data_IF_415635894069
#
_entry.id   IF_415635894069
#
_cell.length_a   1.000
_cell.length_b   1.000
_cell.length_c   1.000
_cell.angle_alpha   90.00
_cell.angle_beta   90.00
_cell.angle_gamma   90.00
#
_symmetry.space_group_name_H-M   'P 1'
#
loop_
_entity.id
_entity.type
_entity.pdbx_description
1 polymer ?
#
# COMPACT_ATOMS: atom_id res chain seq x y z
N UNK A 1 -11.82 -9.38 2.41
CA UNK A 1 -11.85 -7.97 1.60
C UNK A 1 -10.53 -8.24 0.53
N UNK A 2 -11.01 -8.93 -0.52
CA UNK A 2 -9.96 -9.41 -1.83
C UNK A 2 -9.46 -8.28 -2.40
N UNK A 3 -7.91 -8.01 -2.82
CA UNK A 3 -7.17 -7.71 -3.40
C UNK A 3 -7.89 -7.06 -4.97
N UNK A 4 -8.71 -7.91 -5.20
CA UNK A 4 -9.08 -7.96 -6.40
C UNK A 4 -10.41 -6.86 -6.72
N UNK A 5 -11.16 -7.16 -5.61
CA UNK A 5 -12.02 -6.14 -5.05
C UNK A 5 -11.80 -4.83 -4.85
N UNK A 6 -10.30 -3.96 -3.95
CA UNK A 6 -9.91 -3.09 -4.17
C UNK A 6 -9.25 -2.42 -5.14
N UNK A 7 -8.39 -2.96 -6.33
CA UNK A 7 -8.29 -2.23 -7.17
C UNK A 7 -10.04 -2.25 -8.56
N UNK A 8 -10.69 -2.71 -8.15
CA UNK A 8 -11.28 -2.80 -9.12
C UNK A 8 -12.34 -1.58 -8.53
N UNK A 9 -12.01 -1.30 -7.13
CA UNK A 9 -13.00 0.25 -6.51
C UNK A 9 -12.43 0.85 -6.33
N UNK A 10 -10.82 0.86 -6.68
CA UNK A 10 -10.01 1.95 -7.13
C UNK A 10 -10.68 2.81 -8.59
N UNK A 11 -10.45 1.94 -9.32
CA UNK A 11 -11.12 1.78 -11.05
C UNK A 11 -12.45 2.00 -11.08
N UNK A 12 -12.70 2.12 -10.09
CA UNK A 12 -14.57 1.97 -10.07
C UNK A 12 -14.95 3.35 -9.38
N UNK A 13 -14.09 3.73 -8.61
CA UNK A 13 -14.39 5.05 -7.83
C UNK A 13 -13.86 6.15 -8.74
N UNK A 14 -12.50 6.00 -9.63
CA UNK A 14 -12.60 7.02 -10.36
C UNK A 14 -13.62 7.38 -11.66
N UNK A 15 -14.05 6.37 -12.01
CA UNK A 15 -15.01 6.62 -12.60
C UNK A 15 -16.43 7.11 -12.29
N UNK A 16 -17.00 6.56 -11.38
CA UNK A 16 -18.36 6.89 -10.26
C UNK A 16 -17.80 8.89 -10.04
N UNK A 17 -16.63 8.72 -9.74
CA UNK A 17 -15.96 10.31 -9.59
C UNK A 17 -16.22 11.08 -10.68
N UNK A 18 -16.20 10.73 -12.22
CA UNK A 18 -16.30 11.39 -13.08
C UNK A 18 -17.02 11.28 -13.65
N UNK A 19 -18.40 10.13 -13.34
CA UNK A 19 -19.79 10.56 -13.82
C UNK A 19 -20.73 11.13 -13.24
N UNK A 20 -20.15 11.42 -11.77
CA UNK A 20 -20.74 12.23 -11.15
C UNK A 20 -20.72 13.54 -11.07
N UNK A 21 -19.20 14.06 -11.43
CA UNK A 21 -19.05 15.32 -11.77
C UNK A 21 -19.37 15.78 -13.27
N UNK A 22 -19.63 14.72 -14.47
CA UNK A 22 -20.54 15.19 -15.22
C UNK A 22 -21.42 15.74 -15.08
N UNK A 23 -22.17 14.61 -14.51
CA UNK A 23 -23.72 15.27 -14.22
C UNK A 23 -24.01 16.29 -13.43
N UNK A 24 -23.22 16.23 -12.08
CA UNK A 24 -23.35 17.91 -11.84
C UNK A 24 -23.09 19.22 -12.22
N UNK A 25 -22.13 19.45 -13.45
CA UNK A 25 -21.58 19.81 -14.32
C UNK A 25 -22.81 20.28 -14.95
N UNK A 26 -23.86 19.30 -15.42
CA UNK A 26 -24.74 19.53 -16.37
C UNK A 26 -26.04 19.85 -15.64
N UNK A 27 -26.12 19.79 -14.50
CA UNK A 27 -27.08 20.23 -13.40
C UNK A 27 -26.74 21.43 -13.16
N UNK A 28 -25.55 21.60 -12.93
CA UNK A 28 -25.04 23.26 -12.78
C UNK A 28 -24.99 24.40 -13.76
N UNK A 29 -24.96 23.62 -15.11
CA UNK A 29 -25.02 24.60 -16.46
C UNK A 29 -26.77 24.59 -17.03
N UNK A 30 -27.53 23.72 -16.15
CA UNK A 30 -29.18 23.81 -16.67
C UNK A 30 -29.76 24.46 -15.32
N UNK A 31 -29.46 24.58 -14.44
CA UNK A 31 -29.60 25.88 -13.40
C UNK A 31 -29.37 26.99 -13.63
N UNK A 32 -27.84 27.67 -14.14
CA UNK A 32 -27.55 28.94 -14.51
C UNK A 32 -28.30 28.82 -15.97
N UNK A 33 -28.65 28.32 -17.09
CA UNK A 33 -29.31 28.70 -18.09
C UNK A 33 -31.03 29.19 -17.95
N UNK A 34 -31.79 28.13 -16.45
CA UNK A 34 -32.90 28.33 -16.18
C UNK A 34 -32.99 29.95 -15.18
N UNK A 35 -31.96 30.21 -14.55
CA UNK A 35 -32.07 31.45 -13.72
C UNK A 35 -31.74 32.36 -15.02
N UNK A 36 -30.57 32.64 -15.60
CA UNK A 36 -30.44 33.64 -16.62
C UNK A 36 -31.90 33.68 -17.76
N UNK A 37 -32.94 32.38 -17.98
CA UNK A 37 -33.90 32.95 -18.82
C UNK A 37 -34.78 33.08 -18.31
N UNK A 38 -35.05 33.15 -16.89
CA UNK A 38 -36.34 33.31 -15.84
C UNK A 38 -35.92 35.16 -15.42
N UNK A 39 -35.11 35.21 -15.19
CA UNK A 39 -34.48 36.39 -14.40
C UNK A 39 -33.21 37.47 -15.45
N UNK A 40 -32.98 37.33 -16.73
CA UNK A 40 -32.24 37.81 -17.55
C UNK A 40 -32.33 37.83 -19.00
N UNK A 41 -33.19 38.14 -19.91
CA UNK A 41 -33.53 37.41 -20.97
C UNK A 41 -32.28 38.27 -21.90
N UNK A 42 -32.71 37.24 -22.81
CA UNK A 42 -30.87 37.09 -23.15
C UNK A 42 -31.31 38.40 -24.73
N UNK A 43 -31.97 38.73 -24.83
CA UNK A 43 -32.37 40.50 -25.44
C UNK A 43 -31.79 41.56 -24.72
N UNK A 44 -31.50 41.67 -23.35
CA UNK A 44 -31.06 42.39 -22.93
C UNK A 44 -29.31 42.37 -22.53
N UNK A 45 -29.12 41.54 -23.13
CA UNK A 45 -27.20 41.33 -22.94
C UNK A 45 -26.89 42.07 -23.74
N UNK A 46 -25.87 42.71 -23.52
CA UNK A 46 -24.45 43.15 -24.15
C UNK A 46 -23.83 42.31 -24.95
N UNK A 47 -23.87 42.79 -26.76
CA UNK A 47 -22.48 42.01 -26.79
C UNK A 47 -21.39 41.19 -26.58
N UNK A 48 -21.01 42.23 -25.75
CA UNK A 48 -19.70 40.71 -25.15
C UNK A 48 -20.26 39.97 -23.99
N UNK A 49 -21.47 39.70 -23.50
CA UNK A 49 -21.62 39.00 -22.69
C UNK A 49 -22.59 37.38 -23.76
N UNK A 50 -22.94 37.96 -24.81
CA UNK A 50 -23.76 37.10 -25.78
C UNK A 50 -22.75 36.18 -26.22
N UNK A 51 -21.67 37.41 -26.85
CA UNK A 51 -20.20 36.47 -27.32
C UNK A 51 -19.62 35.35 -26.10
N UNK A 52 -19.35 35.84 -24.84
CA UNK A 52 -18.60 34.85 -23.96
C UNK A 52 -19.23 33.60 -23.51
N UNK A 53 -20.98 33.95 -23.75
CA UNK A 53 -21.87 32.69 -23.80
C UNK A 53 -21.73 31.97 -24.64
N UNK A 54 -21.55 32.48 -25.74
CA UNK A 54 -21.34 31.36 -26.86
C UNK A 54 -20.00 30.59 -27.15
N UNK A 55 -18.82 31.29 -26.33
CA UNK A 55 -17.56 30.89 -26.26
C UNK A 55 -17.84 29.49 -25.34
N UNK A 56 -18.28 30.05 -24.06
CA UNK A 56 -18.54 28.76 -22.52
C UNK A 56 -18.97 27.69 -23.26
N UNK A 57 -20.39 28.33 -24.25
CA UNK A 57 -21.36 26.80 -24.81
C UNK A 57 -20.32 26.11 -25.62
N UNK A 58 -19.73 26.15 -25.97
CA UNK A 58 -18.83 25.78 -27.71
C UNK A 58 -17.89 24.94 -26.87
N UNK A 59 -17.28 25.66 -25.71
CA UNK A 59 -16.14 25.32 -25.18
C UNK A 59 -16.52 23.43 -23.87
N UNK A 60 -17.60 24.09 -23.38
CA UNK A 60 -18.50 23.11 -22.48
C UNK A 60 -18.92 22.03 -23.77
N UNK A 61 -19.51 22.01 -24.57
CA UNK A 61 -19.74 21.16 -26.00
C UNK A 61 -18.54 20.21 -26.33
N UNK A 62 -17.53 20.50 -26.53
CA UNK A 62 -16.48 19.97 -27.23
C UNK A 62 -15.62 19.63 -25.95
N UNK A 63 -15.42 19.84 -24.44
CA UNK A 63 -15.24 19.09 -23.28
C UNK A 63 -16.35 17.92 -23.39
N UNK A 64 -17.23 17.69 -23.51
CA UNK A 64 -18.30 16.74 -23.31
C UNK A 64 -18.20 15.95 -24.16
N UNK A 65 -18.17 16.54 -25.68
CA UNK A 65 -17.84 15.04 -26.49
C UNK A 65 -16.50 14.59 -26.48
N UNK A 66 -14.98 14.95 -25.74
CA UNK A 66 -13.98 14.40 -25.39
C UNK A 66 -14.27 13.57 -24.24
N UNK A 67 -14.73 13.86 -23.39
CA UNK A 67 -15.39 12.83 -22.67
C UNK A 67 -15.65 11.70 -23.29
N UNK A 68 -16.90 11.89 -23.62
CA UNK A 68 -17.63 10.20 -24.25
C UNK A 68 -16.86 9.37 -24.78
N UNK A 69 -16.09 10.38 -25.80
CA UNK A 69 -14.88 9.71 -26.58
C UNK A 69 -13.86 8.83 -25.66
N UNK A 70 -13.05 9.42 -24.15
CA UNK A 70 -12.83 8.67 -23.66
C UNK A 70 -13.46 7.76 -22.93
N UNK A 71 -14.71 7.71 -22.41
CA UNK A 71 -15.18 7.03 -21.77
C UNK A 71 -15.57 5.83 -23.01
N UNK A 72 -15.73 5.96 -24.17
CA UNK A 72 -15.91 4.81 -25.22
C UNK A 72 -14.58 4.02 -25.29
N UNK A 73 -13.58 4.80 -25.28
CA UNK A 73 -12.44 4.00 -25.70
C UNK A 73 -11.60 3.62 -24.39
N UNK A 74 -12.19 4.13 -22.91
CA UNK A 74 -11.81 3.23 -21.63
C UNK A 74 -12.51 1.81 -21.56
N UNK A 75 -13.93 1.76 -22.53
CA UNK A 75 -14.56 0.93 -21.52
C UNK A 75 -14.11 -0.20 -23.10
N UNK A 76 -13.73 0.26 -24.46
CA UNK A 76 -13.71 -0.84 -25.25
C UNK A 76 -12.38 -1.49 -25.00
N UNK A 77 -11.15 -0.65 -24.15
CA UNK A 77 -10.31 -1.33 -23.87
C UNK A 77 -9.91 -2.32 -23.18
N UNK A 78 -10.87 -2.01 -22.05
CA UNK A 78 -11.42 -2.59 -20.93
C UNK A 78 -11.95 -4.16 -21.26
N UNK A 79 -12.65 -4.20 -22.32
CA UNK A 79 -13.32 -5.41 -22.93
C UNK A 79 -12.58 -6.07 -23.60
N UNK A 80 -11.38 -5.47 -24.24
CA UNK A 80 -10.08 -6.28 -24.99
C UNK A 80 -9.14 -7.00 -24.32
N UNK A 81 -8.94 -6.04 -23.06
CA UNK A 81 -8.24 -6.84 -21.84
C UNK A 81 -8.83 -8.19 -21.41
N UNK A 82 -10.15 -7.92 -20.71
CA UNK A 82 -10.86 -9.23 -20.56
C UNK A 82 -11.02 -10.35 -21.44
N UNK A 83 -11.23 -10.08 -22.86
CA UNK A 83 -11.16 -11.23 -23.49
C UNK A 83 -9.83 -11.93 -23.38
N UNK A 84 -8.60 -10.93 -24.05
CA UNK A 84 -7.20 -11.41 -23.62
C UNK A 84 -7.00 -12.15 -22.42
N UNK A 85 -7.45 -11.99 -21.45
CA UNK A 85 -7.48 -12.77 -19.69
C UNK A 85 -8.55 -13.68 -19.91
N UNK A 86 -9.57 -13.68 -20.61
CA UNK A 86 -10.42 -15.49 -20.95
C UNK A 86 -9.35 -16.18 -21.41
N UNK A 87 -9.28 -15.65 -22.82
CA UNK A 87 -8.62 -16.19 -23.72
C UNK A 87 -7.05 -16.72 -23.37
N UNK A 88 -6.29 -16.43 -22.60
CA UNK A 88 -5.49 -16.82 -21.75
C UNK A 88 -5.57 -18.30 -20.76
N UNK A 89 -6.56 -17.63 -19.87
CA UNK A 89 -6.88 -18.60 -19.21
C UNK A 89 -7.73 -19.63 -19.80
N UNK A 90 -8.32 -19.52 -20.65
CA UNK A 90 -8.86 -21.07 -21.41
C UNK A 90 -7.16 -21.71 -22.21
N UNK A 91 -6.54 -21.11 -22.65
CA UNK A 91 -4.76 -21.68 -22.98
C UNK A 91 -4.55 -22.31 -21.59
N UNK A 92 -4.16 -21.79 -20.66
CA UNK A 92 -3.39 -22.25 -19.87
C UNK A 92 -4.59 -23.21 -18.87
N UNK A 93 -5.92 -23.18 -18.97
CA UNK A 93 -6.73 -24.47 -17.99
C UNK A 93 -7.14 -25.30 -19.06
N UNK A 94 -7.18 -25.86 -19.95
CA UNK A 94 -8.04 -26.55 -20.74
C UNK A 94 -8.82 -27.80 -19.90
N UNK A 95 -10.41 -27.42 -20.17
CA UNK A 95 -11.14 -28.35 -19.69
C UNK A 95 -11.99 -28.13 -18.39
N UNK A 96 -12.33 -26.65 -18.07
CA UNK A 96 -13.85 -26.61 -16.95
C UNK A 96 -12.94 -26.17 -15.47
N UNK A 97 -12.16 -26.80 -15.37
CA UNK A 97 -11.29 -27.07 -14.16
C UNK A 97 -10.81 -25.68 -13.81
N UNK A 98 -11.80 -25.17 -13.06
CA UNK A 98 -11.79 -23.77 -11.93
C UNK A 98 -10.42 -23.99 -11.28
N UNK A 99 -9.19 -22.86 -12.12
CA UNK A 99 -8.00 -23.12 -11.18
C UNK A 99 -8.56 -22.64 -9.47
N UNK A 100 -7.97 -23.13 -8.76
CA UNK A 100 -8.32 -22.97 -7.50
C UNK A 100 -7.09 -22.15 -6.96
N UNK A 101 -7.20 -20.61 -7.59
CA UNK A 101 -6.30 -19.78 -7.00
C UNK A 101 -6.08 -19.68 -5.53
N UNK A 102 -7.50 -19.88 -4.38
CA UNK A 102 -7.12 -19.71 -3.11
C UNK A 102 -6.57 -20.79 -2.48
N UNK A 103 -6.36 -22.37 -3.42
CA UNK A 103 -5.12 -23.49 -2.78
C UNK A 103 -4.22 -23.17 -3.63
N UNK A 104 -3.84 -22.97 -4.32
CA UNK A 104 -2.60 -22.58 -4.69
C UNK A 104 -1.84 -21.41 -3.99
N UNK A 105 -2.64 -20.03 -3.66
CA UNK A 105 -1.83 -19.51 -2.41
C UNK A 105 -1.84 -19.77 -1.45
N UNK A 106 -2.65 -20.71 -0.63
CA UNK A 106 -2.38 -20.98 0.72
C UNK A 106 -1.26 -22.18 0.67
N UNK A 107 -0.99 -23.24 -0.42
CA UNK A 107 0.18 -23.63 -0.71
C UNK A 107 1.76 -22.80 -0.68
N UNK A 108 1.53 -22.10 -1.28
CA UNK A 108 2.44 -20.81 -1.60
C UNK A 108 2.58 -20.34 0.31
N UNK A 109 2.25 -19.91 0.64
CA UNK A 109 2.09 -19.36 2.19
C UNK A 109 2.72 -20.48 2.58
N UNK A 110 2.13 -21.50 2.61
CA UNK A 110 2.59 -22.97 3.45
C UNK A 110 4.32 -23.08 3.14
N UNK A 111 4.70 -23.26 2.26
CA UNK A 111 5.76 -23.35 1.80
C UNK A 111 6.81 -22.01 1.91
N UNK A 112 6.37 -20.95 2.05
CA UNK A 112 6.64 -19.55 2.75
C UNK A 112 7.26 -19.84 4.13
N UNK A 113 6.28 -20.55 4.98
CA UNK A 113 6.37 -20.56 6.20
C UNK A 113 7.29 -21.47 6.43
N UNK A 114 7.31 -22.70 5.81
CA UNK A 114 8.16 -23.63 5.90
C UNK A 114 9.64 -23.77 6.10
N UNK A 115 9.72 -22.42 4.94
CA UNK A 115 11.37 -21.92 4.45
C UNK A 115 11.97 -20.82 5.55
N UNK A 116 11.12 -19.84 6.05
CA UNK A 116 10.91 -19.02 6.65
C UNK A 116 11.08 -19.33 8.41
N UNK A 117 10.86 -20.26 8.84
CA UNK A 117 10.93 -20.76 10.03
C UNK A 117 12.20 -21.31 10.42
N UNK A 118 12.62 -22.25 9.94
CA UNK A 118 13.70 -22.54 10.44
C UNK A 118 15.34 -21.53 10.12
N UNK A 119 14.76 -20.40 9.13
CA UNK A 119 15.61 -19.57 9.02
C UNK A 119 15.45 -18.39 10.05
N UNK A 120 14.44 -17.95 11.06
CA UNK A 120 14.36 -17.18 11.91
C UNK A 120 14.75 -18.14 13.23
N UNK A 121 14.83 -19.36 12.88
CA UNK A 121 15.66 -19.70 14.22
C UNK A 121 16.72 -20.08 14.32
N UNK A 122 17.39 -19.98 13.09
CA UNK A 122 19.26 -19.94 13.11
C UNK A 122 19.52 -18.06 13.73
N UNK A 123 18.34 -17.53 12.86
CA UNK A 123 18.97 -16.07 13.42
C UNK A 123 18.51 -15.93 14.70
N UNK A 124 17.45 -16.17 15.11
CA UNK A 124 17.25 -16.21 16.93
C UNK A 124 18.47 -16.60 17.43
N UNK A 125 18.99 -17.82 17.16
CA UNK A 125 20.25 -18.52 17.88
C UNK A 125 21.54 -17.89 17.93
N UNK A 126 21.52 -17.01 16.42
CA UNK A 126 22.54 -16.34 16.57
C UNK A 126 22.73 -15.38 17.31
N UNK A 127 21.72 -14.28 17.40
CA UNK A 127 21.41 -13.51 18.17
C UNK A 127 21.62 -13.56 19.71
N UNK A 128 21.04 -14.47 20.28
CA UNK A 128 21.37 -14.82 21.93
C UNK A 128 22.73 -15.54 21.98
N UNK A 129 23.24 -16.03 21.01
CA UNK A 129 24.96 -16.40 21.24
C UNK A 129 25.62 -14.94 21.31
N UNK A 130 25.29 -14.00 20.15
CA UNK A 130 26.09 -12.89 19.72
C UNK A 130 25.75 -11.83 21.02
N UNK A 131 24.83 -11.75 21.73
CA UNK A 131 24.42 -11.02 23.13
C UNK A 131 24.96 -11.73 23.86
N UNK A 132 24.94 -12.88 24.18
CA UNK A 132 25.38 -13.71 25.85
C UNK A 132 27.16 -13.26 25.28
N UNK A 133 27.65 -13.55 24.30
CA UNK A 133 29.13 -13.20 24.23
C UNK A 133 29.45 -11.48 24.13
N UNK A 134 28.23 -10.70 24.12
CA UNK A 134 28.90 -8.86 24.03
C UNK A 134 28.63 -8.98 25.93
N UNK A 135 27.57 -9.43 26.27
CA UNK A 135 27.60 -9.16 27.83
C UNK A 135 28.90 -9.85 28.80
N UNK A 136 29.49 -10.71 28.39
CA UNK A 136 30.38 -11.50 28.99
C UNK A 136 31.65 -10.45 28.53
N UNK A 137 31.75 -9.92 28.00
CA UNK A 137 32.77 -8.96 27.63
C UNK A 137 32.44 -7.49 28.54
N UNK A 138 31.70 -7.34 28.94
CA UNK A 138 30.87 -5.89 29.66
C UNK A 138 30.67 -5.60 30.94
N UNK A 139 30.74 -5.24 31.75
CA UNK A 139 30.11 -5.07 33.54
C UNK A 139 29.04 -4.83 33.24
N UNK A 140 28.60 -4.84 34.51
CA UNK A 140 27.13 -4.73 34.42
C UNK A 140 26.17 -3.92 34.50
N UNK A 141 27.03 -2.29 34.72
CA UNK A 141 25.98 -1.24 34.19
C UNK A 141 26.48 -1.28 32.59
N UNK A 142 27.83 -1.90 31.91
CA UNK A 142 26.71 -1.61 30.53
C UNK A 142 26.56 -2.55 30.02
N UNK A 143 26.06 -3.71 30.64
CA UNK A 143 25.21 -4.88 30.11
C UNK A 143 23.55 -4.17 30.30
N UNK A 144 23.55 -3.65 31.62
CA UNK A 144 21.95 -2.74 31.16
C UNK A 144 22.08 -1.54 30.34
N UNK A 145 22.83 -0.80 29.87
CA UNK A 145 23.15 0.04 28.67
C UNK A 145 23.18 -0.88 27.72
N UNK A 146 23.34 -2.00 27.57
CA UNK A 146 23.08 -2.96 25.67
C UNK A 146 21.28 -3.44 26.15
N UNK A 147 21.17 -3.88 27.09
CA UNK A 147 19.75 -4.37 26.99
C UNK A 147 18.91 -2.55 26.61
N UNK A 148 19.03 -1.82 27.09
CA UNK A 148 18.47 -0.81 26.27
C UNK A 148 18.56 -0.61 25.14
N UNK A 149 19.74 -0.84 24.46
CA UNK A 149 20.24 -0.38 23.33
C UNK A 149 19.31 -1.12 22.37
N UNK A 150 19.22 -2.34 23.03
CA UNK A 150 18.68 -3.47 22.36
C UNK A 150 17.18 -3.46 22.27
N UNK A 151 16.53 -2.75 23.00
CA UNK A 151 15.21 -2.56 22.87
C UNK A 151 14.68 -1.44 22.18
N UNK A 152 15.71 0.11 22.48
CA UNK A 152 15.51 1.23 21.70
C UNK A 152 15.52 0.57 20.06
N UNK A 153 16.71 -0.39 19.73
CA UNK A 153 16.48 -0.57 18.73
C UNK A 153 15.45 -1.25 17.61
N UNK A 154 14.91 -2.33 18.79
CA UNK A 154 13.47 -3.16 18.50
C UNK A 154 12.53 -2.15 18.17
N UNK A 155 12.33 -1.30 19.25
CA UNK A 155 11.27 -0.63 19.18
C UNK A 155 11.24 0.26 17.48
N UNK A 156 12.36 0.44 17.30
CA UNK A 156 12.59 1.47 16.07
C UNK A 156 12.37 0.62 14.69
N UNK A 157 12.52 -0.10 15.09
CA UNK A 157 11.82 -1.23 13.74
C UNK A 157 10.65 -1.96 13.69
N UNK A 158 10.06 -2.14 14.88
CA UNK A 158 8.66 -2.10 14.68
C UNK A 158 8.04 -1.12 14.61
N UNK A 159 8.55 -0.06 15.54
CA UNK A 159 7.27 1.14 14.85
C UNK A 159 7.86 1.75 13.22
N UNK A 160 8.92 1.20 12.24
CA UNK A 160 8.97 1.56 11.05
C UNK A 160 9.85 3.24 11.67
N UNK A 161 10.71 3.65 12.87
CA UNK A 161 11.43 4.79 12.69
C UNK A 161 12.49 4.28 12.51
N UNK A 162 12.90 4.05 11.82
CA UNK A 162 14.57 3.97 11.27
C UNK A 162 15.24 5.18 10.79
N UNK A 163 14.49 5.78 10.19
CA UNK A 163 14.68 7.12 9.78
C UNK A 163 14.24 8.06 10.24
N UNK A 164 13.99 8.37 11.67
CA UNK A 164 13.41 9.21 12.30
C UNK A 164 14.73 9.37 13.52
N UNK A 165 15.05 10.93 13.16
CA UNK A 165 16.07 11.30 13.90
C UNK A 165 16.37 11.45 15.54
N UNK A 166 15.06 11.55 15.98
CA UNK A 166 15.55 11.45 17.30
C UNK A 166 15.42 9.70 18.00
N UNK A 167 14.92 8.85 17.11
CA UNK A 167 15.56 7.53 17.57
C UNK A 167 16.52 7.21 17.08
N UNK A 168 16.78 7.95 16.20
CA UNK A 168 18.66 7.29 15.37
C UNK A 168 19.44 7.77 16.55
N UNK A 169 19.33 9.36 17.28
CA UNK A 169 19.96 9.64 18.46
C UNK A 169 20.30 9.16 19.20
N UNK A 170 19.40 8.74 20.03
CA UNK A 170 18.69 7.82 21.17
C UNK A 170 19.92 6.46 20.82
N UNK A 171 19.77 5.80 19.65
CA UNK A 171 20.42 4.67 19.22
C UNK A 171 22.15 5.10 19.60
N UNK A 172 22.25 6.50 19.17
CA UNK A 172 23.70 6.80 19.26
C UNK A 172 24.57 6.51 20.16
N UNK A 173 23.49 7.79 21.51
CA UNK A 173 24.03 7.74 22.39
C UNK A 173 24.39 6.40 23.43
N UNK A 174 23.43 5.56 23.35
CA UNK A 174 23.75 4.17 23.91
C UNK A 174 25.37 3.47 23.11
N UNK A 175 25.51 3.62 22.18
CA UNK A 175 26.51 3.41 21.23
C UNK A 175 27.38 4.02 21.88
N UNK A 176 27.43 5.21 22.15
CA UNK A 176 28.58 6.23 22.37
C UNK A 176 29.28 5.97 24.09
N UNK A 177 28.14 5.32 24.77
CA UNK A 177 28.28 4.85 26.16
C UNK A 177 29.04 3.17 26.30
N UNK A 178 28.79 2.65 25.38
CA UNK A 178 29.01 0.86 25.03
C UNK A 178 30.45 0.99 24.72
N UNK A 179 31.19 2.19 23.98
CA UNK A 179 32.43 2.11 23.00
C UNK A 179 33.50 1.83 23.57
N UNK A 180 33.44 2.08 25.16
CA UNK A 180 34.92 1.78 26.15
C UNK A 180 35.03 0.31 26.54
N UNK A 181 33.93 -0.50 25.52
CA UNK A 181 33.17 -1.56 25.99
C UNK A 181 33.68 -2.66 24.81
N UNK A 182 32.65 -2.10 23.59
CA UNK A 182 32.75 -2.59 22.57
C UNK A 182 32.82 -2.27 21.11
N UNK A 183 33.46 -3.16 20.51
CA UNK A 183 33.62 -2.29 18.72
C UNK A 183 32.30 -2.07 18.18
N UNK A 184 32.86 -0.86 17.40
CA UNK A 184 31.48 -0.27 16.61
C UNK A 184 31.65 -0.95 15.44
N UNK A 185 32.15 -2.32 15.52
CA UNK A 185 31.67 -3.61 14.44
C UNK A 185 31.25 -4.51 14.97
N UNK A 186 31.16 -4.60 16.29
CA UNK A 186 30.44 -5.59 16.75
C UNK A 186 29.11 -5.16 17.35
N UNK A 187 28.93 -3.76 17.46
CA UNK A 187 27.56 -2.95 17.61
C UNK A 187 26.68 -3.13 15.91
N UNK A 188 27.86 -2.43 15.30
CA UNK A 188 27.21 -2.62 13.72
C UNK A 188 26.61 -4.41 13.72
N UNK A 189 27.17 -5.41 13.80
CA UNK A 189 27.13 -6.70 13.57
C UNK A 189 25.84 -6.99 14.80
N UNK A 190 25.63 -6.68 15.78
CA UNK A 190 24.59 -6.77 16.59
C UNK A 190 23.49 -6.04 15.91
N UNK A 191 23.41 -5.26 15.45
CA UNK A 191 22.67 -3.89 14.52
C UNK A 191 21.62 -4.78 13.29
N UNK A 192 22.59 -5.74 12.51
CA UNK A 192 22.01 -6.09 11.91
C UNK A 192 21.38 -7.65 11.77
N UNK A 193 22.27 -8.15 12.83
CA UNK A 193 21.67 -9.69 13.38
C UNK A 193 20.00 -9.43 13.87
N UNK A 194 19.85 -8.36 14.79
CA UNK A 194 18.69 -7.70 15.04
C UNK A 194 17.74 -7.47 14.48
N UNK A 195 18.04 -6.80 13.37
CA UNK A 195 16.92 -6.51 12.04
C UNK A 195 16.83 -7.21 11.40
N UNK A 196 17.24 -8.07 11.10
CA UNK A 196 17.55 -9.64 10.71
C UNK A 196 16.51 -10.60 10.98
N UNK A 197 16.66 -10.74 12.20
CA UNK A 197 15.66 -11.85 12.98
C UNK A 197 14.13 -10.79 13.47
N UNK A 198 14.04 -9.52 13.39
CA UNK A 198 12.79 -9.13 13.48
C UNK A 198 12.24 -8.82 11.99
N UNK A 199 12.81 -8.68 11.03
CA UNK A 199 11.92 -8.22 9.94
C UNK A 199 11.61 -9.84 9.36
N UNK A 200 12.49 -11.19 9.87
CA UNK A 200 11.89 -12.03 9.39
C UNK A 200 10.55 -12.72 10.33
N UNK A 201 10.71 -12.22 11.70
CA UNK A 201 9.61 -12.45 12.71
C UNK A 201 8.53 -11.59 11.84
N UNK A 202 8.28 -10.60 11.86
CA UNK A 202 7.47 -9.61 11.31
C UNK A 202 6.82 -10.13 9.33
N UNK A 203 8.01 -11.05 9.30
CA UNK A 203 7.16 -11.24 7.82
C UNK A 203 6.48 -12.73 8.05
N UNK A 204 6.85 -13.78 9.18
CA UNK A 204 6.42 -14.38 9.71
C UNK A 204 4.74 -14.29 10.28
N UNK A 205 5.06 -13.37 10.67
CA UNK A 205 3.40 -12.52 11.81
C UNK A 205 2.48 -12.88 10.45
N UNK A 206 3.07 -11.69 9.42
CA UNK A 206 2.32 -11.60 8.43
C UNK A 206 1.48 -12.34 7.37
N UNK A 207 2.29 -13.51 7.37
CA UNK A 207 1.84 -14.51 7.04
C UNK A 207 0.75 -15.42 7.90
N UNK A 208 0.94 -15.62 8.71
CA UNK A 208 -0.28 -15.94 10.33
C UNK A 208 -1.63 -15.23 10.01
N UNK A 209 -1.20 -14.34 10.86
CA UNK A 209 -2.59 -13.60 10.44
C UNK A 209 -3.11 -13.29 8.84
N UNK A 210 -2.39 -13.53 7.86
CA UNK A 210 -3.48 -13.50 6.60
C UNK A 210 -3.70 -15.25 6.74
N UNK A 211 -3.32 -16.26 7.24
CA UNK A 211 -4.10 -17.47 7.11
C UNK A 211 -5.34 -17.48 8.23
N UNK A 212 -5.19 -16.71 9.53
CA UNK A 212 -5.81 -16.74 10.44
C UNK A 212 -7.25 -16.04 10.03
N UNK A 213 -7.19 -14.83 9.18
CA UNK A 213 -8.36 -14.23 8.63
C UNK A 213 -9.07 -14.84 7.71
N UNK A 214 -9.03 -15.54 7.56
CA UNK A 214 -9.55 -16.19 6.17
C UNK A 214 -10.33 -17.21 6.80
N UNK A 215 -9.88 -18.10 8.07
CA UNK A 215 -10.42 -19.38 8.09
C UNK A 215 -11.43 -18.52 9.44
N UNK A 216 -11.89 -17.39 9.89
CA UNK A 216 -13.18 -16.53 10.37
C UNK A 216 -14.46 -16.53 9.63
N UNK A 217 -13.55 -15.96 8.09
CA UNK A 217 -14.42 -15.61 7.04
C UNK A 217 -15.38 -16.54 6.37
N UNK A 218 -14.53 -17.59 6.35
CA UNK A 218 -15.64 -19.32 5.88
C UNK A 218 -16.28 -19.77 7.14
N UNK A 219 -16.60 -19.34 8.15
CA UNK A 219 -17.60 -19.59 9.05
C UNK A 219 -18.66 -18.56 9.65
N UNK A 220 -18.93 -17.79 8.85
CA UNK A 220 -19.55 -16.50 9.12
C UNK A 220 -20.37 -16.58 7.74
#
# INVERSE_FOLDING_TARGET
MNKKTIINWCASANQFSLTIFTICLLCFLSLAFYLVGEHYPFEQWTDGEKNAFIVFFTLGALFFWFSLVLLIYSERKRNWVDKKLIELNEIIYPEGSKFNFPRLKAEVQKLQSKELEPQLKRNQNQLTKLITNLQNKVNDDAKAIMDLYLQAHAQMITQDKEDDTFAQAQLTNYENALQDHLTQKELQKLRIQQKETLGLEQRLNNLRDSRERKTDSELT
#
